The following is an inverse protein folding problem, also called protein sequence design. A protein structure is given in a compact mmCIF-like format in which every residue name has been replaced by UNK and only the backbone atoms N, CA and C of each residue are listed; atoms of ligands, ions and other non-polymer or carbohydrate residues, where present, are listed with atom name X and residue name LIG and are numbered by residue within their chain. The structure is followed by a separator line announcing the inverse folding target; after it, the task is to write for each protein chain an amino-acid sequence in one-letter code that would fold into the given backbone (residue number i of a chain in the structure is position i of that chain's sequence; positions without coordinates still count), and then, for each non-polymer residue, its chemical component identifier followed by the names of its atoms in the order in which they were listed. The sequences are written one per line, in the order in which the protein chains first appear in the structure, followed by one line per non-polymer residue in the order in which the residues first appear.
data_IF_820349673615
#
_entry.id   IF_820349673615
#
_cell.length_a   1.000
_cell.length_b   1.000
_cell.length_c   1.000
_cell.angle_alpha   90.00
_cell.angle_beta   90.00
_cell.angle_gamma   90.00
#
_symmetry.space_group_name_H-M   'P 1'
#
loop_
_entity.id
_entity.type
_entity.pdbx_description
1 polymer ?
#
# COMPACT_ATOMS: atom_id res chain seq x y z
N UNK A 1 20.47 15.78 14.88
CA UNK A 1 20.14 16.31 13.17
C UNK A 1 19.02 16.71 14.11
N UNK A 2 18.50 18.44 13.78
CA UNK A 2 17.61 19.00 14.49
C UNK A 2 17.29 20.40 13.98
N UNK A 3 16.16 20.59 12.93
CA UNK A 3 15.98 21.36 12.32
C UNK A 3 15.33 22.59 13.57
N UNK A 4 15.93 23.94 13.28
CA UNK A 4 15.40 24.67 13.89
C UNK A 4 13.61 24.85 15.26
N UNK A 5 13.62 25.64 16.30
CA UNK A 5 13.02 25.58 16.89
C UNK A 5 11.60 26.14 16.13
N UNK A 6 12.14 27.15 15.32
CA UNK A 6 10.96 27.74 14.25
C UNK A 6 10.52 26.90 13.09
N UNK A 7 10.65 26.00 12.88
CA UNK A 7 10.02 25.14 12.02
C UNK A 7 9.41 24.05 12.44
N UNK A 8 8.99 24.39 13.84
CA UNK A 8 8.47 23.32 14.79
C UNK A 8 7.05 22.94 14.32
N UNK A 9 6.35 23.69 13.75
CA UNK A 9 4.61 23.30 13.20
C UNK A 9 4.97 22.85 11.49
N UNK A 10 5.94 22.81 11.17
CA UNK A 10 6.35 22.42 9.20
C UNK A 10 6.89 21.05 10.04
N UNK A 11 7.58 20.33 11.51
CA UNK A 11 8.39 19.06 11.71
C UNK A 11 7.16 18.48 12.02
N UNK A 12 6.08 18.69 12.58
CA UNK A 12 4.94 18.41 13.12
C UNK A 12 3.89 17.61 12.27
N UNK A 13 4.35 17.93 10.89
CA UNK A 13 3.15 17.51 9.33
C UNK A 13 3.48 16.70 9.17
N UNK A 14 5.34 16.71 9.35
CA UNK A 14 5.76 15.05 9.13
C UNK A 14 6.19 14.26 9.39
N UNK A 15 6.27 13.03 8.57
CA UNK A 15 6.68 11.40 9.57
C UNK A 15 7.94 11.41 9.91
N UNK A 16 8.94 10.98 10.85
CA UNK A 16 9.82 11.04 11.23
C UNK A 16 10.70 10.56 10.25
N UNK A 17 10.73 9.42 9.78
CA UNK A 17 11.54 9.49 8.63
C UNK A 17 11.87 10.26 7.04
N UNK A 18 10.55 11.14 7.04
CA UNK A 18 11.17 12.08 5.96
C UNK A 18 11.74 12.74 6.20
N UNK A 19 11.77 13.48 7.89
CA UNK A 19 12.43 14.51 8.31
C UNK A 19 13.56 14.00 8.39
N UNK A 20 14.83 13.09 8.82
CA UNK A 20 15.36 12.57 8.49
C UNK A 20 16.38 12.38 7.10
N UNK A 21 15.35 12.02 5.85
CA UNK A 21 15.66 11.84 4.60
C UNK A 21 15.82 13.62 4.12
N UNK A 22 14.89 14.57 4.67
CA UNK A 22 14.66 16.00 4.36
C UNK A 22 15.94 16.52 4.93
N UNK A 23 16.78 16.27 5.94
CA UNK A 23 17.60 16.46 6.60
C UNK A 23 19.15 16.36 5.59
N UNK A 24 18.99 15.00 5.26
CA UNK A 24 20.21 14.60 4.55
C UNK A 24 19.95 14.81 3.64
N UNK A 25 18.84 15.56 2.86
CA UNK A 25 19.15 15.56 1.26
C UNK A 25 19.97 17.34 1.32
N UNK A 26 19.22 18.58 2.32
CA UNK A 26 19.66 19.22 3.14
C UNK A 26 21.31 19.72 2.77
N UNK A 27 21.68 18.74 3.69
CA UNK A 27 23.24 18.47 3.62
C UNK A 27 24.13 17.64 2.40
N UNK A 28 22.96 17.31 1.83
CA UNK A 28 23.63 16.42 0.59
C UNK A 28 23.75 17.09 -0.64
N UNK A 29 22.65 18.18 -0.82
CA UNK A 29 22.47 18.80 -2.09
C UNK A 29 23.46 18.95 -3.16
N UNK A 30 23.63 18.30 -4.26
CA UNK A 30 24.14 18.73 -5.67
C UNK A 30 25.04 19.87 -5.76
N UNK A 31 23.90 20.94 -5.31
CA UNK A 31 23.72 22.55 -5.57
C UNK A 31 23.69 23.25 -4.19
N UNK A 32 24.61 23.90 -3.58
CA UNK A 32 24.74 24.56 -2.38
C UNK A 32 24.32 23.70 -1.20
N UNK A 33 25.44 22.58 -0.89
CA UNK A 33 24.87 21.81 0.26
C UNK A 33 25.40 22.57 1.11
N UNK A 34 24.29 22.85 2.27
CA UNK A 34 24.10 23.17 3.66
C UNK A 34 25.15 22.53 4.72
N UNK A 35 25.38 23.47 5.19
CA UNK A 35 26.42 22.79 6.39
C UNK A 35 25.19 22.84 7.75
N UNK A 36 25.78 21.68 8.42
CA UNK A 36 24.76 21.54 9.76
C UNK A 36 24.27 22.52 10.54
N UNK A 37 25.36 23.75 10.66
CA UNK A 37 25.20 24.65 11.51
C UNK A 37 24.26 25.69 10.83
N UNK A 38 24.10 25.90 9.11
CA UNK A 38 23.09 26.31 8.47
C UNK A 38 21.90 25.87 8.39
N UNK A 39 22.11 24.54 8.28
CA UNK A 39 20.96 23.46 8.56
C UNK A 39 19.81 23.55 9.96
N UNK A 40 20.94 24.21 10.50
CA UNK A 40 20.26 23.99 12.04
C UNK A 40 19.37 25.73 12.17
N UNK A 41 20.43 26.78 11.50
CA UNK A 41 20.16 28.02 11.01
C UNK A 41 18.55 28.24 10.96
N UNK A 42 17.77 29.85 10.92
CA UNK A 42 16.35 29.98 10.27
C UNK A 42 17.22 30.90 9.03
N UNK A 43 16.98 30.01 7.86
CA UNK A 43 16.71 30.33 6.69
C UNK A 43 15.68 30.01 5.86
N UNK A 44 14.85 31.25 4.98
CA UNK A 44 13.81 31.15 4.56
C UNK A 44 13.70 29.43 3.37
N UNK A 45 14.96 29.64 2.99
CA UNK A 45 14.91 28.47 1.98
C UNK A 45 14.51 27.06 2.56
N UNK A 46 14.98 26.80 4.12
CA UNK A 46 14.86 25.36 4.77
C UNK A 46 13.14 25.21 4.65
N UNK A 47 12.73 26.87 5.26
CA UNK A 47 11.49 26.72 4.76
C UNK A 47 10.85 26.22 4.04
N UNK A 48 10.76 27.19 2.85
CA UNK A 48 10.08 26.59 1.32
C UNK A 48 10.87 25.18 1.28
N UNK A 49 11.32 24.80 1.62
CA UNK A 49 11.69 23.18 0.97
C UNK A 49 10.94 22.34 1.91
N UNK A 50 10.82 22.64 3.28
CA UNK A 50 9.87 21.78 4.31
C UNK A 50 8.38 21.67 3.83
N UNK A 51 8.34 23.17 3.58
CA UNK A 51 7.01 23.59 3.32
C UNK A 51 6.58 22.27 1.70
N UNK A 52 7.07 22.18 0.62
CA UNK A 52 7.38 21.66 -0.74
C UNK A 52 7.13 20.07 -0.17
N UNK A 53 7.67 19.50 0.66
CA UNK A 53 7.85 18.57 1.38
C UNK A 53 6.38 17.74 1.97
N UNK A 54 6.06 18.88 2.79
CA UNK A 54 4.73 18.54 3.13
C UNK A 54 3.96 18.36 2.32
N UNK A 55 3.69 19.55 1.23
CA UNK A 55 2.73 19.14 0.11
C UNK A 55 3.13 17.84 -0.81
N UNK A 56 4.10 17.51 -1.03
CA UNK A 56 4.13 16.18 -1.74
C UNK A 56 4.19 15.03 -0.84
N UNK A 57 4.54 15.23 0.58
CA UNK A 57 3.86 14.02 1.38
C UNK A 57 1.76 13.85 1.24
N UNK A 58 1.42 15.10 1.24
CA UNK A 58 0.21 14.98 1.51
C UNK A 58 -0.62 14.47 -0.08
N UNK A 59 -0.06 15.11 -0.92
CA UNK A 59 -0.66 14.81 -2.23
C UNK A 59 -0.14 12.96 -2.52
N UNK A 60 0.55 12.43 -2.12
CA UNK A 60 0.93 10.94 -2.15
C UNK A 60 0.33 10.11 -1.12
N UNK A 61 -0.02 10.62 0.03
CA UNK A 61 -1.10 10.55 0.98
C UNK A 61 -2.23 10.22 0.24
N UNK A 62 -3.05 11.31 0.31
CA UNK A 62 -4.32 11.08 -1.01
C UNK A 62 -4.05 10.65 -1.84
N UNK A 63 -3.42 10.32 -2.87
CA UNK A 63 -3.56 9.54 -3.91
C UNK A 63 -3.51 7.50 -3.63
N UNK A 64 -2.65 7.61 -2.03
CA UNK A 64 -3.23 6.07 -1.41
C UNK A 64 -4.11 6.16 -1.09
N UNK A 65 -4.97 7.15 -0.67
CA UNK A 65 -6.61 7.18 -0.35
C UNK A 65 -7.58 6.62 -1.12
N UNK A 66 -7.36 7.27 -2.24
CA UNK A 66 -7.88 7.25 -3.63
C UNK A 66 -7.73 5.99 -4.49
N UNK A 67 -7.15 5.46 -4.26
CA UNK A 67 -6.39 3.79 -4.88
C UNK A 67 -7.55 3.07 -4.19
N UNK A 68 -8.37 2.15 -4.66
CA UNK A 68 -9.37 1.14 -3.80
C UNK A 68 -8.28 0.46 -3.02
N UNK A 69 -8.76 0.28 -1.34
CA UNK A 69 -7.80 -0.61 -0.99
C UNK A 69 -8.00 -2.16 -1.72
N UNK A 70 -7.48 -2.99 -1.52
CA UNK A 70 -7.22 -4.34 -2.44
C UNK A 70 -8.26 -4.95 -1.38
N UNK A 71 -8.65 -4.34 -0.17
CA UNK A 71 -9.71 -4.72 0.68
C UNK A 71 -10.90 -4.41 0.45
N UNK A 72 -11.28 -3.34 -0.52
CA UNK A 72 -12.75 -2.97 -0.89
C UNK A 72 -12.90 -3.64 -1.88
N UNK A 73 -12.30 -4.13 -3.01
CA UNK A 73 -12.41 -4.85 -3.91
C UNK A 73 -13.16 -6.53 -3.21
N UNK A 74 -12.16 -6.43 -2.36
CA UNK A 74 -12.97 -7.95 -1.59
C UNK A 74 -14.45 -7.68 -0.85
N UNK A 75 -14.70 -6.31 -0.63
CA UNK A 75 -16.10 -6.03 -0.09
C UNK A 75 -17.51 -6.00 -0.73
N UNK A 76 -16.92 -5.46 -1.92
CA UNK A 76 -17.76 -5.96 -2.90
C UNK A 76 -18.29 -7.45 -3.62
N UNK A 77 -17.60 -8.27 -3.46
CA UNK A 77 -17.61 -9.68 -4.37
C UNK A 77 -18.19 -10.37 -3.07
N UNK A 78 -18.07 -9.80 -1.58
CA UNK A 78 -18.83 -10.76 -0.20
C UNK A 78 -19.94 -10.12 -0.07
N UNK A 79 -20.36 -8.63 -0.73
CA UNK A 79 -21.94 -8.44 -0.78
C UNK A 79 -22.76 -9.42 -2.09
N UNK A 80 -22.04 -9.58 -3.17
CA UNK A 80 -22.55 -10.39 -4.27
C UNK A 80 -22.30 -12.33 -3.97
N UNK A 81 -22.02 -12.34 -2.88
CA UNK A 81 -21.88 -14.10 -2.40
C UNK A 81 -22.70 -14.34 -1.51
N UNK A 82 -24.02 -13.56 -1.10
CA UNK A 82 -24.70 -13.98 -0.36
C UNK A 82 -26.05 -14.41 -0.86
N UNK A 83 -26.24 -14.75 -1.85
CA UNK A 83 -27.40 -15.30 -2.62
C UNK A 83 -26.78 -16.94 -3.05
N UNK A 84 -26.44 -17.76 -1.94
CA UNK A 84 -26.72 -18.89 -1.96
C UNK A 84 -24.96 -19.72 -2.72
N UNK A 85 -24.57 -19.83 -1.67
CA UNK A 85 -24.00 -21.16 -1.52
C UNK A 85 -23.70 -21.57 -0.31
N UNK A 86 -23.92 -22.29 0.51
CA UNK A 86 -23.36 -23.32 1.66
C UNK A 86 -22.69 -24.20 1.36
N UNK A 87 -21.31 -24.02 1.42
CA UNK A 87 -20.08 -24.31 1.16
C UNK A 87 -19.89 -25.00 2.33
N UNK A 88 -19.93 -26.43 2.39
CA UNK A 88 -19.40 -27.02 3.56
C UNK A 88 -17.77 -26.91 3.74
N UNK A 89 -17.12 -26.64 4.40
CA UNK A 89 -15.27 -26.30 4.52
C UNK A 89 -15.23 -27.50 3.79
N UNK A 90 -14.81 -28.01 2.56
CA UNK A 90 -13.87 -29.04 2.48
C UNK A 90 -12.42 -28.69 2.86
N UNK A 91 -12.50 -29.03 4.22
CA UNK A 91 -10.60 -29.04 4.72
C UNK A 91 -10.36 -29.53 4.01
N UNK A 92 -8.98 -29.92 3.32
CA UNK A 92 -8.21 -30.66 2.49
C UNK A 92 -8.09 -32.23 3.34
N UNK A 93 -7.97 -33.33 3.36
CA UNK A 93 -8.26 -34.26 3.74
C UNK A 93 -6.72 -34.74 4.72
N UNK A 94 -5.62 -33.80 3.67
CA UNK A 94 -4.46 -33.85 4.03
C UNK A 94 -3.76 -32.93 5.01
N UNK A 95 -4.75 -32.22 5.73
CA UNK A 95 -4.31 -30.76 7.08
C UNK A 95 -4.94 -31.62 7.80
N UNK A 96 -5.65 -32.83 8.10
CA UNK A 96 -6.56 -33.24 8.93
C UNK A 96 -5.40 -34.77 9.86
N UNK A 97 -4.93 -35.28 8.79
CA UNK A 97 -3.81 -36.57 8.98
C UNK A 97 -2.38 -36.31 9.05
N UNK A 98 -1.94 -35.29 7.90
CA UNK A 98 -0.30 -34.99 7.95
C UNK A 98 0.51 -33.86 8.64
N UNK A 99 -0.59 -32.73 9.03
CA UNK A 99 0.26 -31.16 9.45
C UNK A 99 1.28 -30.84 8.76
N UNK A 100 1.38 -30.84 7.78
CA UNK A 100 2.66 -30.68 6.26
C UNK A 100 2.29 -30.05 5.47
N UNK A 101 3.12 -29.09 4.90
CA UNK A 101 3.42 -28.01 3.91
C UNK A 101 3.93 -28.69 2.89
N UNK A 102 3.31 -30.09 2.19
CA UNK A 102 3.80 -30.80 1.23
C UNK A 102 3.89 -29.94 0.23
N UNK A 103 4.79 -30.08 -0.82
CA UNK A 103 4.54 -29.25 -1.91
C UNK A 103 3.47 -29.33 -3.00
N UNK A 104 3.03 -30.82 -2.87
CA UNK A 104 2.24 -31.36 -3.92
C UNK A 104 0.98 -31.29 -3.40
N UNK A 105 0.35 -30.52 -2.39
CA UNK A 105 -0.17 -29.88 -1.88
C UNK A 105 -0.52 -28.61 -1.75
N UNK A 106 0.53 -28.06 -1.89
CA UNK A 106 0.20 -26.05 -2.31
C UNK A 106 -0.16 -26.36 -4.14
N UNK A 107 0.50 -27.22 -4.95
CA UNK A 107 0.09 -27.40 -5.97
C UNK A 107 -1.12 -27.85 -6.32
N UNK A 108 -1.63 -28.56 -5.74
CA UNK A 108 -3.41 -29.26 -5.50
C UNK A 108 -4.54 -28.06 -5.00
N UNK A 109 -3.88 -27.13 -4.34
CA UNK A 109 -4.61 -26.13 -4.00
C UNK A 109 -4.35 -25.20 -4.97
N UNK A 110 -3.59 -24.66 -5.45
CA UNK A 110 -3.22 -23.70 -7.07
C UNK A 110 -4.02 -24.39 -8.29
N UNK A 111 -3.91 -25.85 -8.34
CA UNK A 111 -4.71 -25.94 -9.40
C UNK A 111 -5.77 -25.84 -9.61
N UNK A 112 -6.89 -26.36 -8.16
CA UNK A 112 -7.72 -26.12 -7.98
C UNK A 112 -8.69 -24.17 -7.99
N UNK A 113 -7.65 -23.86 -7.11
CA UNK A 113 -8.46 -22.08 -7.56
C UNK A 113 -7.95 -21.46 -9.09
N UNK A 114 -6.93 -22.12 -9.76
CA UNK A 114 -7.07 -21.86 -11.09
C UNK A 114 -8.41 -22.20 -11.75
N UNK A 115 -8.64 -23.64 -12.08
CA UNK A 115 -10.15 -24.13 -12.65
C UNK A 115 -11.17 -23.51 -12.07
N UNK A 116 -11.14 -22.86 -10.74
CA UNK A 116 -12.16 -22.16 -10.61
C UNK A 116 -12.12 -20.93 -10.91
N UNK A 117 -11.06 -20.17 -11.41
CA UNK A 117 -10.86 -18.44 -11.74
C UNK A 117 -11.44 -18.78 -13.25
N UNK A 118 -10.73 -19.83 -13.89
CA UNK A 118 -10.93 -19.58 -15.02
C UNK A 118 -12.41 -20.26 -15.43
N UNK A 119 -13.10 -21.14 -14.82
CA UNK A 119 -14.79 -20.89 -14.97
C UNK A 119 -15.65 -19.55 -14.80
N UNK A 120 -15.28 -19.22 -13.57
CA UNK A 120 -15.46 -17.66 -13.21
C UNK A 120 -15.28 -16.89 -15.11
N UNK A 121 -14.16 -16.92 -14.59
CA UNK A 121 -14.12 -16.31 -16.07
C UNK A 121 -14.61 -16.65 -17.29
N UNK A 122 -14.67 -17.55 -17.78
CA UNK A 122 -15.44 -17.94 -18.95
C UNK A 122 -16.97 -17.31 -18.42
N UNK A 123 -17.92 -17.86 -17.60
CA UNK A 123 -19.12 -17.85 -16.97
C UNK A 123 -19.27 -15.89 -17.17
N UNK A 124 -18.21 -14.97 -17.35
CA UNK A 124 -18.36 -13.22 -17.11
C UNK A 124 -18.14 -12.77 -18.48
N UNK A 125 -17.49 -13.59 -19.11
CA UNK A 125 -17.36 -14.00 -20.92
C UNK A 125 -18.48 -13.86 -21.14
N UNK A 126 -19.41 -14.95 -21.19
CA UNK A 126 -20.60 -15.51 -21.68
C UNK A 126 -21.52 -14.89 -21.18
N UNK A 127 -21.67 -13.92 -19.64
CA UNK A 127 -22.34 -13.20 -19.35
C UNK A 127 -22.78 -11.47 -20.05
N UNK A 128 -21.51 -11.12 -20.31
CA UNK A 128 -21.04 -9.95 -21.16
C UNK A 128 -21.40 -10.45 -22.61
N UNK A 129 -21.45 -11.36 -23.62
CA UNK A 129 -22.01 -11.49 -25.04
C UNK A 129 -23.31 -11.57 -24.87
N UNK A 130 -24.14 -11.91 -24.20
CA UNK A 130 -25.46 -12.10 -23.83
C UNK A 130 -26.81 -10.74 -23.21
N UNK A 131 -25.21 -9.95 -22.84
CA UNK A 131 -26.38 -8.87 -22.40
C UNK A 131 -25.81 -7.14 -23.24
N UNK A 132 -24.65 -7.54 -23.79
CA UNK A 132 -24.22 -6.51 -24.53
C UNK A 132 -23.83 -6.95 -26.03
#
# INVERSE_FOLDING_TARGET
MRFNQAYTNLIKQLPPSLLEESWRRLITRKRNPLTELEACGIDPDIEDFLQHEIIVYNRKKERQRRSPSPLENLSYSIIMTNQETQTQDIVPTCYRAHKCSCFTCVEEINCHVKKELDSLSRQLLEFNEKNF
#
